data_IF_715584508278
#
_entry.id   IF_715584508278
#
_cell.length_a   1.000
_cell.length_b   1.000
_cell.length_c   1.000
_cell.angle_alpha   90.00
_cell.angle_beta   90.00
_cell.angle_gamma   90.00
#
_symmetry.space_group_name_H-M   'P 1'
#
loop_
_entity.id
_entity.type
_entity.pdbx_description
1 polymer ?
#
# COMPACT_ATOMS: atom_id res chain seq x y z
N UNK A 1 24.40 35.33 -4.55
CA UNK A 1 23.92 34.32 -5.22
C UNK A 1 23.74 33.58 -4.31
N UNK A 2 22.31 33.36 -3.48
CA UNK A 2 22.20 32.22 -2.63
C UNK A 2 21.88 31.14 -3.33
N UNK A 3 23.23 30.30 -3.53
CA UNK A 3 22.91 28.57 -3.59
C UNK A 3 21.32 28.18 -2.04
N UNK A 4 20.25 28.26 -3.02
CA UNK A 4 19.53 27.58 -2.29
C UNK A 4 19.66 25.59 -2.56
N UNK A 5 20.24 25.05 -1.71
CA UNK A 5 20.29 23.84 -1.65
C UNK A 5 18.91 23.37 -1.92
N UNK A 6 18.82 22.55 -2.71
CA UNK A 6 17.16 21.93 -3.27
C UNK A 6 16.70 21.33 -2.01
N UNK A 7 15.35 22.07 -1.26
CA UNK A 7 15.20 21.24 -0.20
C UNK A 7 14.67 20.27 -0.33
N UNK A 8 14.82 18.63 0.24
CA UNK A 8 14.09 17.36 -0.26
C UNK A 8 12.51 18.00 0.76
N UNK A 9 11.93 17.58 -0.71
CA UNK A 9 10.10 17.59 -0.10
C UNK A 9 9.73 17.13 1.21
N UNK A 10 8.95 17.59 1.44
CA UNK A 10 8.29 17.23 2.92
C UNK A 10 6.65 16.83 2.85
N UNK A 11 6.14 15.22 2.68
CA UNK A 11 5.10 14.59 2.75
C UNK A 11 4.14 14.20 3.68
N UNK A 12 3.45 14.71 4.04
CA UNK A 12 2.36 13.97 5.08
C UNK A 12 1.45 12.94 5.05
N UNK A 13 1.59 12.05 5.35
CA UNK A 13 0.45 11.02 4.65
C UNK A 13 -0.30 10.34 6.05
N UNK A 14 -1.56 10.28 5.88
CA UNK A 14 -2.91 10.28 7.15
C UNK A 14 -3.55 9.37 5.85
N UNK A 15 -3.52 7.92 7.55
CA UNK A 15 -4.24 6.67 6.93
C UNK A 15 -5.82 6.62 7.63
N UNK A 16 -6.61 6.48 6.81
CA UNK A 16 -7.75 6.43 7.38
C UNK A 16 -8.64 4.74 6.67
N UNK A 17 -9.83 4.62 7.43
CA UNK A 17 -10.21 3.07 6.95
C UNK A 17 -11.94 3.52 7.08
N UNK A 18 -12.82 3.05 6.19
CA UNK A 18 -14.04 3.47 6.09
C UNK A 18 -14.53 1.87 5.32
N UNK A 19 -15.37 1.30 6.39
CA UNK A 19 -15.41 1.46 8.05
C UNK A 19 -14.41 1.59 8.48
N UNK A 20 -14.27 2.19 9.76
CA UNK A 20 -12.88 1.88 10.83
C UNK A 20 -13.46 0.84 11.78
N UNK A 21 -14.14 -0.15 11.41
CA UNK A 21 -14.17 -1.30 12.22
C UNK A 21 -14.65 -2.95 10.60
N UNK A 22 -14.08 -3.83 11.07
CA UNK A 22 -14.33 -4.69 10.09
C UNK A 22 -14.75 -6.44 11.30
N UNK A 23 -16.11 -6.98 10.57
CA UNK A 23 -16.37 -8.05 10.90
C UNK A 23 -16.50 -9.37 10.14
N UNK A 24 -15.59 -9.99 10.22
CA UNK A 24 -15.65 -11.37 9.38
C UNK A 24 -16.53 -12.23 8.75
N UNK A 25 -17.89 -11.60 9.19
CA UNK A 25 -19.32 -12.28 8.24
C UNK A 25 -19.59 -10.80 7.40
N UNK A 26 -18.76 -9.78 6.94
CA UNK A 26 -18.59 -8.87 5.77
C UNK A 26 -18.23 -9.41 4.83
N UNK A 27 -18.76 -9.10 3.50
CA UNK A 27 -17.93 -9.96 2.32
C UNK A 27 -17.13 -9.17 1.74
N UNK A 28 -17.02 -7.93 2.05
CA UNK A 28 -15.32 -7.51 1.63
C UNK A 28 -15.12 -6.36 2.59
N UNK A 29 -13.49 -6.36 2.76
CA UNK A 29 -12.95 -5.78 3.91
C UNK A 29 -13.17 -4.31 3.92
N UNK A 30 -12.93 -3.64 5.09
CA UNK A 30 -12.96 -1.57 5.07
C UNK A 30 -11.86 -1.31 3.61
N UNK A 31 -12.11 -0.13 3.37
CA UNK A 31 -10.91 0.02 2.22
C UNK A 31 -10.11 1.65 3.46
N UNK A 32 -9.05 1.32 3.27
CA UNK A 32 -7.55 1.67 3.28
C UNK A 32 -7.35 2.77 2.73
N UNK A 33 -7.32 3.89 3.02
CA UNK A 33 -7.12 5.08 2.38
C UNK A 33 -5.93 5.76 2.91
N UNK A 34 -4.97 6.33 2.23
CA UNK A 34 -3.66 7.08 2.18
C UNK A 34 -4.16 8.69 1.79
N UNK A 35 -3.76 9.65 2.23
CA UNK A 35 -4.18 11.19 2.01
C UNK A 35 -2.61 11.51 2.23
N UNK A 36 -2.13 11.66 0.97
CA UNK A 36 -0.97 12.66 0.68
C UNK A 36 -1.24 13.98 0.32
N UNK A 37 -0.45 14.93 1.37
CA UNK A 37 -0.02 16.24 0.99
C UNK A 37 0.85 16.50 1.02
N UNK A 38 1.78 17.18 -0.12
CA UNK A 38 3.45 17.55 -0.81
C UNK A 38 3.16 19.43 0.40
N UNK A 39 3.87 19.16 1.00
CA UNK A 39 4.45 21.23 1.31
C UNK A 39 5.79 21.50 0.28
N UNK A 40 5.65 20.39 -0.82
CA UNK A 40 6.87 21.82 -1.41
C UNK A 40 6.64 22.69 -2.07
N UNK A 41 7.26 23.83 -2.74
CA UNK A 41 6.50 24.90 -3.54
C UNK A 41 6.38 24.51 -4.74
N UNK A 42 6.92 23.53 -5.84
CA UNK A 42 6.55 22.95 -7.14
C UNK A 42 6.08 21.48 -6.90
N UNK A 43 5.14 21.04 -7.80
CA UNK A 43 5.07 20.05 -8.27
C UNK A 43 6.08 18.58 -8.25
N UNK A 44 5.98 17.52 -8.54
CA UNK A 44 7.04 16.51 -7.85
C UNK A 44 6.54 15.33 -8.58
N UNK A 45 7.11 14.32 -8.83
CA UNK A 45 6.34 12.94 -9.24
C UNK A 45 7.46 11.78 -8.32
N UNK A 46 6.41 10.87 -7.82
CA UNK A 46 7.02 9.79 -7.36
C UNK A 46 6.74 8.53 -8.22
N UNK A 47 7.74 7.49 -8.28
CA UNK A 47 7.90 6.42 -8.64
C UNK A 47 7.63 5.44 -7.45
N UNK A 48 6.68 4.44 -7.66
CA UNK A 48 6.14 4.17 -6.27
C UNK A 48 5.77 2.59 -6.36
N UNK A 49 6.19 1.63 -7.82
CA UNK A 49 6.11 0.00 -7.74
C UNK A 49 6.64 -0.82 -6.45
N UNK A 50 7.62 -0.61 -6.24
CA UNK A 50 8.35 -1.33 -5.03
C UNK A 50 8.24 -0.70 -3.84
N UNK A 51 7.24 0.36 -3.24
CA UNK A 51 7.15 1.16 -2.19
C UNK A 51 5.67 1.09 -1.35
N UNK A 52 5.64 1.54 0.17
CA UNK A 52 4.22 1.43 0.46
C UNK A 52 3.02 2.10 -0.06
N UNK A 53 3.78 3.13 -1.10
CA UNK A 53 2.56 4.15 -1.82
C UNK A 53 2.01 3.15 -3.44
N UNK A 54 2.12 2.57 -3.69
CA UNK A 54 1.55 1.53 -4.55
C UNK A 54 0.71 0.43 -3.59
N UNK A 55 -0.32 1.17 -3.28
CA UNK A 55 -0.91 0.52 -1.71
C UNK A 55 -1.48 -0.78 -2.16
N UNK A 56 -1.99 -1.22 -3.32
CA UNK A 56 -2.68 -2.46 -4.19
C UNK A 56 -1.64 -3.61 -3.35
N UNK A 57 -0.67 -3.14 -3.96
CA UNK A 57 0.70 -3.57 -3.80
C UNK A 57 1.37 -4.03 -2.69
N UNK A 58 1.10 -2.85 -1.78
CA UNK A 58 1.59 -2.76 -0.46
C UNK A 58 1.32 -3.87 0.52
N UNK A 59 -0.02 -4.29 0.60
CA UNK A 59 -0.60 -5.11 1.33
C UNK A 59 0.08 -6.69 0.99
N UNK A 60 0.49 -6.93 0.08
CA UNK A 60 1.53 -8.33 -0.27
C UNK A 60 2.80 -8.02 -0.64
N UNK A 61 3.61 -6.90 0.14
CA UNK A 61 4.82 -7.37 -0.42
C UNK A 61 5.07 -6.08 1.37
N UNK A 62 4.59 -6.49 2.68
CA UNK A 62 4.71 -5.93 3.64
C UNK A 62 5.22 -4.61 3.52
N UNK A 63 4.56 -3.74 2.58
CA UNK A 63 4.61 -1.74 2.64
C UNK A 63 3.58 -1.44 4.06
N UNK A 64 2.44 -2.63 4.51
CA UNK A 64 1.65 -1.72 5.04
C UNK A 64 1.92 -2.57 6.64
N UNK A 65 2.41 -1.80 8.07
CA UNK A 65 2.60 -2.54 8.71
C UNK A 65 1.30 -2.74 10.05
N UNK A 66 1.22 -3.74 10.39
CA UNK A 66 0.30 -4.08 11.07
C UNK A 66 0.38 -4.38 12.87
N UNK A 67 0.14 -3.72 13.34
CA UNK A 67 0.30 -4.21 15.27
C UNK A 67 -0.86 -4.22 16.24
N UNK A 68 -0.68 -5.34 16.44
CA UNK A 68 -1.97 -5.34 17.75
C UNK A 68 -1.79 -4.36 18.96
N UNK A 69 -2.69 -3.64 19.11
CA UNK A 69 -2.68 -2.59 19.93
C UNK A 69 -2.87 -2.76 21.19
N UNK A 70 -3.14 -3.87 21.87
CA UNK A 70 -3.09 -4.06 23.30
C UNK A 70 -1.58 -5.06 23.72
N UNK A 71 -1.48 -5.54 22.72
CA UNK A 71 0.03 -6.35 23.15
C UNK A 71 1.09 -5.75 22.54
N UNK A 72 0.97 -4.87 21.79
CA UNK A 72 1.81 -4.54 21.20
C UNK A 72 3.13 -5.04 19.80
N UNK A 73 2.26 -6.53 19.69
CA UNK A 73 2.88 -7.46 18.69
C UNK A 73 2.40 -7.13 17.23
N UNK A 74 3.97 -6.79 16.26
CA UNK A 74 3.93 -7.01 15.13
C UNK A 74 3.01 -8.53 14.72
N UNK A 75 2.42 -7.47 13.61
CA UNK A 75 1.48 -9.10 12.67
C UNK A 75 2.33 -9.18 11.57
N UNK A 76 2.41 -10.73 11.29
CA UNK A 76 3.29 -11.12 10.23
C UNK A 76 2.38 -11.32 8.98
N UNK A 77 3.18 -9.91 8.07
CA UNK A 77 2.29 -9.98 6.68
C UNK A 77 2.69 -11.07 5.47
N UNK A 78 1.90 -11.23 4.61
CA UNK A 78 2.39 -12.17 3.61
C UNK A 78 3.46 -10.93 2.44
N UNK A 79 4.12 -11.43 2.06
CA UNK A 79 5.17 -11.30 1.43
C UNK A 79 5.49 -11.64 0.05
N UNK A 80 4.96 -11.20 -0.81
CA UNK A 80 4.77 -11.81 -2.16
C UNK A 80 5.68 -11.32 -3.44
N UNK A 81 6.65 -11.85 -3.74
CA UNK A 81 7.50 -11.58 -5.15
C UNK A 81 6.88 -11.49 -6.33
N UNK A 82 6.22 -10.69 -6.92
CA UNK A 82 5.79 -10.59 -8.28
C UNK A 82 7.07 -10.89 -9.09
N UNK A 83 6.92 -11.99 -9.69
CA UNK A 83 7.69 -11.83 -11.16
C UNK A 83 7.27 -10.96 -12.59
N UNK A 84 7.62 -10.10 -13.09
CA UNK A 84 7.54 -9.48 -13.85
C UNK A 84 8.39 -8.62 -15.38
N UNK A 85 8.27 -8.13 -15.94
CA UNK A 85 8.69 -7.76 -17.01
C UNK A 85 9.58 -6.27 -16.56
N UNK A 86 10.63 -5.57 -17.13
CA UNK A 86 11.27 -4.34 -16.21
C UNK A 86 9.58 -3.02 -16.75
N UNK A 87 10.06 -2.13 -15.63
CA UNK A 87 9.41 -1.20 -15.74
C UNK A 87 9.23 -0.14 -16.41
N UNK A 88 8.56 0.65 -17.38
CA UNK A 88 8.16 1.17 -18.22
C UNK A 88 8.10 2.60 -17.52
N UNK A 89 8.22 3.74 -18.21
CA UNK A 89 7.46 5.18 -18.56
C UNK A 89 6.65 5.32 -19.53
N UNK A 90 6.27 4.38 -19.99
CA UNK A 90 5.46 4.78 -20.94
C UNK A 90 4.02 4.96 -20.86
N UNK A 91 3.60 6.36 -21.06
CA UNK A 91 1.96 6.34 -21.29
C UNK A 91 1.03 5.72 -21.99
N UNK A 92 -0.44 5.68 -20.79
CA UNK A 92 -1.07 4.45 -21.09
C UNK A 92 -0.96 2.96 -21.15
N UNK A 93 -0.25 2.85 -20.06
CA UNK A 93 0.29 1.45 -20.13
C UNK A 93 -0.40 1.32 -18.32
N UNK A 94 -0.42 -0.45 -18.23
CA UNK A 94 -0.48 -0.64 -17.05
C UNK A 94 0.73 0.09 -15.71
N UNK A 95 2.06 0.28 -16.07
CA UNK A 95 3.09 0.89 -15.36
C UNK A 95 2.57 2.58 -15.03
N UNK A 96 1.78 3.25 -15.60
CA UNK A 96 2.08 4.64 -15.43
C UNK A 96 1.39 4.83 -14.10
N UNK A 97 0.30 3.88 -13.41
CA UNK A 97 0.02 3.95 -12.25
C UNK A 97 1.09 3.93 -10.98
N UNK A 98 2.14 3.68 -11.66
CA UNK A 98 3.18 3.88 -10.44
C UNK A 98 3.96 5.32 -10.11
N UNK A 99 3.48 6.31 -11.36
CA UNK A 99 4.06 7.32 -11.34
C UNK A 99 3.05 8.34 -10.82
N UNK A 100 3.30 9.02 -9.46
CA UNK A 100 1.93 10.03 -9.18
C UNK A 100 2.59 11.39 -8.96
N UNK A 101 2.01 12.03 -9.18
CA UNK A 101 2.55 13.91 -9.40
C UNK A 101 1.76 13.89 -7.75
N UNK A 102 2.52 14.81 -6.96
CA UNK A 102 2.06 15.39 -6.05
C UNK A 102 2.19 17.11 -6.62
N UNK A 103 1.16 17.62 -6.06
CA UNK A 103 0.70 19.05 -6.47
C UNK A 103 0.83 20.20 -4.80
N UNK A 104 1.69 20.96 -5.19
CA UNK A 104 1.85 21.96 -4.00
C UNK A 104 0.79 21.87 -3.02
N UNK A 105 0.92 21.51 -1.40
CA UNK A 105 -0.46 21.83 -1.26
C UNK A 105 -1.67 21.52 -1.32
N UNK A 106 -1.94 20.39 -1.69
CA UNK A 106 -2.81 19.35 -2.23
C UNK A 106 -3.21 18.25 -1.94
N UNK A 107 -4.59 17.74 -1.65
CA UNK A 107 -4.38 16.46 -1.16
C UNK A 107 -4.33 15.20 -2.12
N UNK A 108 -3.59 14.12 -2.29
CA UNK A 108 -3.90 13.36 -3.24
C UNK A 108 -3.99 11.95 -2.22
N UNK A 109 -5.57 11.18 -2.68
CA UNK A 109 -5.92 10.09 -1.85
C UNK A 109 -5.46 8.82 -2.44
N UNK A 110 -5.26 7.73 -2.56
CA UNK A 110 -4.46 6.96 -2.34
C UNK A 110 -5.51 5.91 -1.84
N UNK A 111 -6.58 4.68 -2.67
CA UNK A 111 -7.44 4.37 -1.76
C UNK A 111 -7.69 2.63 -2.00
N UNK A 112 -7.44 1.37 -1.27
CA UNK A 112 -7.80 0.23 -1.98
C UNK A 112 -8.58 -0.62 -0.52
N UNK A 113 -9.23 -1.72 -1.41
CA UNK A 113 -9.85 -2.30 -0.06
C UNK A 113 -8.57 -3.16 1.19
N UNK A 114 -9.32 -3.10 2.56
CA UNK A 114 -7.65 -3.61 3.17
C UNK A 114 -8.02 -5.05 3.10
N UNK A 115 -7.27 -5.86 2.79
CA UNK A 115 -7.43 -7.33 2.33
C UNK A 115 -6.85 -7.87 0.93
N UNK A 116 -7.38 -9.03 0.50
CA UNK A 116 -7.08 -10.02 -0.46
C UNK A 116 -7.05 -9.59 -1.95
N UNK A 117 -7.53 -8.45 -2.13
CA UNK A 117 -8.41 -7.62 -3.38
C UNK A 117 -9.66 -8.22 -3.57
N UNK A 118 -10.46 -7.48 -3.97
CA UNK A 118 -11.71 -7.30 -4.79
C UNK A 118 -13.04 -8.59 -4.87
N UNK A 119 -12.63 -9.27 -4.73
CA UNK A 119 -13.75 -10.54 -4.48
C UNK A 119 -12.98 -11.85 -3.60
N UNK A 120 -12.38 -11.64 -2.59
CA UNK A 120 -12.00 -12.69 -1.70
C UNK A 120 -12.19 -12.21 0.18
N UNK A 121 -13.58 -12.89 -0.07
CA UNK A 121 -14.03 -13.09 1.35
C UNK A 121 -13.14 -12.84 2.44
N UNK A 122 -12.84 -12.07 2.93
CA UNK A 122 -12.06 -12.26 4.30
C UNK A 122 -12.02 -13.11 5.37
N UNK A 123 -10.71 -13.75 5.78
CA UNK A 123 -10.88 -14.82 6.70
C UNK A 123 -10.35 -14.68 8.08
N UNK A 124 -10.63 -15.20 9.15
CA UNK A 124 -9.67 -14.94 10.46
C UNK A 124 -8.60 -15.96 10.10
N UNK A 125 -7.48 -15.43 11.36
CA UNK A 125 -6.44 -15.94 11.70
C UNK A 125 -6.40 -17.71 11.82
N UNK A 126 -7.18 -17.89 12.43
CA UNK A 126 -7.27 -19.96 12.67
C UNK A 126 -7.82 -20.20 11.35
N UNK A 127 -8.86 -19.57 10.13
CA UNK A 127 -8.77 -20.06 8.80
C UNK A 127 -6.90 -19.96 8.36
N UNK A 128 -6.68 -18.71 8.78
CA UNK A 128 -5.67 -18.28 6.76
C UNK A 128 -4.22 -19.60 7.50
N UNK A 129 -4.12 -19.25 8.62
CA UNK A 129 -2.71 -19.96 9.29
C UNK A 129 -3.02 -21.91 8.70
N UNK A 130 -3.78 -22.33 8.41
CA UNK A 130 -4.45 -23.63 7.99
C UNK A 130 -3.69 -23.84 6.67
N UNK A 131 -3.57 -22.52 6.04
CA UNK A 131 -2.78 -22.26 4.21
C UNK A 131 -3.72 -23.15 3.54
N UNK A 132 -4.74 -23.60 3.27
CA UNK A 132 -5.88 -23.88 2.65
C UNK A 132 -6.89 -23.06 2.06
N UNK A 133 -6.94 -23.19 0.86
CA UNK A 133 -8.17 -22.97 0.36
C UNK A 133 -9.89 -23.13 0.50
N UNK A 134 -10.61 -22.37 0.85
CA UNK A 134 -11.83 -22.02 0.92
C UNK A 134 -12.50 -22.06 -0.17
N UNK A 135 -13.34 -23.09 -0.68
CA UNK A 135 -14.56 -22.84 -1.55
C UNK A 135 -16.04 -22.15 -1.29
N UNK A 136 -16.75 -21.59 -1.90
CA UNK A 136 -17.95 -21.47 -2.04
C UNK A 136 -18.88 -21.69 -0.91
N UNK A 137 -18.68 -23.14 -0.57
CA UNK A 137 -19.34 -23.37 0.62
C UNK A 137 -18.91 -23.67 1.76
N UNK A 138 -16.96 -22.76 1.73
CA UNK A 138 -16.70 -22.74 3.24
C UNK A 138 -15.69 -24.17 3.47
N UNK A 139 -15.54 -25.02 2.21
CA UNK A 139 -15.12 -26.66 2.46
C UNK A 139 -13.56 -26.22 2.17
N UNK A 140 -12.99 -26.94 2.48
CA UNK A 140 -11.14 -26.69 2.19
C UNK A 140 -10.76 -27.55 1.06
N UNK A 141 -10.54 -26.63 0.23
CA UNK A 141 -9.32 -27.09 -1.06
C UNK A 141 -8.37 -27.50 -0.97
N UNK A 142 -7.42 -28.56 -1.09
CA UNK A 142 -5.70 -28.55 -1.55
C UNK A 142 -5.24 -27.45 -1.85
N UNK A 143 -5.32 -26.55 -2.36
CA UNK A 143 -4.99 -25.24 -2.86
C UNK A 143 -4.24 -24.54 -1.75
N UNK A 144 -2.45 -24.47 -1.76
CA UNK A 144 -2.09 -23.97 -1.01
C UNK A 144 -1.93 -22.50 -1.14
N UNK A 145 -2.16 -21.84 0.11
CA UNK A 145 -2.60 -20.44 0.38
C UNK A 145 -1.36 -19.74 1.18
N UNK A 146 -0.72 -18.29 1.06
CA UNK A 146 0.23 -17.63 2.66
C UNK A 146 -0.86 -18.25 3.82
N UNK A 147 0.30 -18.44 4.78
CA UNK A 147 -0.36 -18.23 6.07
C UNK A 147 -0.63 -16.92 6.85
N UNK A 148 0.36 -15.80 5.77
CA UNK A 148 0.64 -14.64 6.52
C UNK A 148 -0.62 -13.70 6.49
N UNK A 149 -0.84 -12.67 7.31
CA UNK A 149 -1.99 -11.61 6.88
C UNK A 149 -1.60 -11.12 5.61
N UNK A 150 -3.18 -10.49 5.12
CA UNK A 150 -3.01 -9.55 3.99
C UNK A 150 -4.44 -8.65 4.21
N UNK A 151 -4.04 -7.69 4.58
CA UNK A 151 -5.07 -6.15 5.10
C UNK A 151 -5.42 -6.94 6.60
N UNK A 152 -6.86 -7.14 6.12
CA UNK A 152 -7.89 -7.51 7.36
C UNK A 152 -7.79 -9.23 7.32
N UNK A 153 -7.56 -9.82 6.21
CA UNK A 153 -7.40 -11.39 6.17
C UNK A 153 -6.11 -11.91 7.22
N UNK A 154 -6.44 -12.75 7.87
CA UNK A 154 -5.72 -13.32 9.25
C UNK A 154 -5.46 -12.39 10.26
N UNK A 155 -6.02 -11.66 10.51
CA UNK A 155 -6.27 -10.63 11.83
C UNK A 155 -7.27 -11.62 12.65
N UNK A 156 -7.27 -11.34 14.26
CA UNK A 156 -7.84 -11.88 14.99
C UNK A 156 -9.26 -11.31 15.62
N UNK A 157 -10.42 -11.99 15.61
CA UNK A 157 -11.63 -11.36 15.83
C UNK A 157 -11.55 -10.76 17.36
N UNK A 158 -12.19 -9.77 17.69
CA UNK A 158 -11.65 -8.76 19.17
C UNK A 158 -10.82 -7.94 19.69
N UNK A 159 -9.89 -7.78 18.43
CA UNK A 159 -8.81 -7.17 18.64
C UNK A 159 -8.40 -5.86 18.06
N UNK A 160 -8.01 -4.73 18.52
CA UNK A 160 -7.94 -3.00 18.01
C UNK A 160 -6.11 -3.59 17.35
N UNK A 161 -6.24 -2.82 15.58
CA UNK A 161 -5.06 -2.94 15.53
C UNK A 161 -4.53 -1.26 15.47
N UNK A 162 -3.37 -1.09 15.40
CA UNK A 162 -2.69 -0.31 14.69
C UNK A 162 -1.62 -0.17 13.06
N UNK A 163 -2.52 0.50 12.24
CA UNK A 163 -2.22 0.25 11.15
C UNK A 163 -1.38 1.48 10.50
N UNK A 164 0.12 1.10 9.89
CA UNK A 164 1.24 2.20 9.50
C UNK A 164 1.64 1.72 8.29
N UNK A 165 2.64 2.33 7.71
CA UNK A 165 3.45 2.37 6.80
C UNK A 165 5.08 1.98 7.07
N UNK A 166 5.77 0.77 6.57
CA UNK A 166 7.15 0.32 6.22
C UNK A 166 7.91 1.67 6.09
N UNK A 167 8.56 2.15 7.19
CA UNK A 167 9.58 3.38 6.92
C UNK A 167 10.55 3.09 5.59
N UNK A 168 11.07 1.97 5.54
CA UNK A 168 12.25 1.41 4.96
C UNK A 168 11.65 1.08 3.58
N UNK A 169 10.92 1.44 2.72
CA UNK A 169 10.13 1.09 1.74
C UNK A 169 9.84 2.46 1.55
N UNK A 170 9.00 3.43 2.46
CA UNK A 170 9.08 5.03 2.20
C UNK A 170 10.40 5.61 1.69
N UNK A 171 11.49 5.06 2.28
CA UNK A 171 12.71 5.93 2.47
C UNK A 171 13.17 5.56 1.11
N UNK A 172 12.98 4.57 0.46
CA UNK A 172 12.92 4.17 -1.24
C UNK A 172 12.60 4.61 -1.99
N UNK A 173 11.47 5.09 -2.04
CA UNK A 173 10.82 6.07 -3.42
C UNK A 173 12.00 7.37 -3.73
N UNK A 174 11.51 6.46 -5.10
CA UNK A 174 12.52 7.21 -6.21
C UNK A 174 11.55 8.69 -6.45
N UNK A 175 12.18 9.38 -7.05
CA UNK A 175 11.41 11.22 -7.34
C UNK A 175 12.12 12.13 -8.26
N UNK A 176 11.14 13.01 -8.67
CA UNK A 176 11.60 13.92 -9.40
C UNK A 176 11.01 15.12 -9.54
N UNK A 177 11.37 16.43 -9.75
CA UNK A 177 10.91 17.86 -9.66
C UNK A 177 10.40 18.34 -10.57
N UNK A 178 9.41 17.22 -11.43
CA UNK A 178 8.46 17.21 -12.16
C UNK A 178 7.46 16.88 -12.91
N UNK A 179 6.02 17.17 -13.32
CA UNK A 179 4.95 16.46 -13.02
C UNK A 179 5.47 15.07 -14.14
N UNK A 180 4.78 14.22 -14.01
CA UNK A 180 4.56 12.40 -14.28
C UNK A 180 4.58 12.75 -16.02
N UNK A 181 3.89 14.26 -16.43
CA UNK A 181 3.57 14.18 -17.41
C UNK A 181 5.28 14.26 -18.73
N UNK A 182 6.41 14.80 -18.17
CA UNK A 182 7.48 14.87 -17.98
C UNK A 182 8.32 14.28 -18.07
N UNK A 183 7.66 13.08 -17.10
CA UNK A 183 8.59 12.18 -16.87
C UNK A 183 8.21 10.51 -18.04
N UNK A 184 6.92 10.82 -18.69
CA UNK A 184 6.13 9.43 -19.32
C UNK A 184 6.81 10.36 -20.78
N UNK A 185 6.85 8.96 -20.98
CA UNK A 185 6.70 9.07 -23.28
C UNK A 185 6.04 8.08 -23.66
N UNK A 186 5.89 8.51 -24.83
CA UNK A 186 5.13 8.04 -26.01
C UNK A 186 5.85 6.77 -26.51
N UNK A 187 5.52 5.64 -26.26
CA UNK A 187 6.06 4.40 -26.52
C UNK A 187 6.75 3.89 -25.73
N UNK A 188 7.47 2.45 -26.09
CA UNK A 188 8.28 1.38 -25.20
C UNK A 188 9.73 1.18 -26.30
N UNK A 189 10.29 2.37 -26.96
CA UNK A 189 11.36 2.43 -27.22
C UNK A 189 12.63 2.13 -26.46
N UNK A 190 13.62 2.27 -26.82
CA UNK A 190 15.46 2.48 -25.70
C UNK A 190 14.80 3.72 -25.12
N UNK A 191 15.63 3.82 -23.75
CA UNK A 191 14.91 4.64 -22.85
C UNK A 191 13.98 5.16 -21.91
N UNK A 192 13.16 3.67 -22.46
CA UNK A 192 12.09 4.32 -22.11
C UNK A 192 11.82 3.09 -20.75
N UNK A 193 12.69 2.79 -20.46
CA UNK A 193 12.75 2.22 -19.05
C UNK A 193 12.77 3.25 -17.61
N UNK A 194 12.21 2.80 -16.73
CA UNK A 194 12.31 3.37 -15.73
C UNK A 194 13.72 4.02 -14.63
N UNK A 195 14.49 2.87 -15.11
CA UNK A 195 15.87 2.80 -14.47
C UNK A 195 16.83 3.99 -15.68
N UNK A 196 16.22 4.39 -16.56
CA UNK A 196 17.02 4.94 -17.55
C UNK A 196 17.06 6.66 -17.32
N UNK A 197 15.69 7.34 -16.35
CA UNK A 197 15.34 8.39 -16.30
C UNK A 197 16.36 8.72 -14.77
N UNK A 198 16.62 9.98 -15.03
CA UNK A 198 18.00 10.53 -14.05
C UNK A 198 16.55 10.93 -12.72
N UNK A 199 16.63 9.59 -11.54
CA UNK A 199 15.82 9.81 -10.65
C UNK A 199 16.14 10.37 -9.18
N UNK A 200 16.07 11.26 -8.72
CA UNK A 200 16.54 11.32 -7.01
C UNK A 200 16.61 10.14 -6.12
N UNK A 201 17.19 9.86 -5.95
CA UNK A 201 17.57 8.49 -5.42
C UNK A 201 17.86 9.08 -3.61
N UNK A 202 17.94 10.00 -3.00
CA UNK A 202 17.77 10.63 -1.86
C UNK A 202 16.10 10.42 -1.11
N UNK A 203 16.47 9.69 -0.24
CA UNK A 203 15.10 9.77 1.00
C UNK A 203 14.90 10.87 1.33
N UNK A 204 12.75 10.90 0.72
CA UNK A 204 12.31 12.58 0.92
C UNK A 204 11.54 12.31 2.50
N UNK A 205 10.99 13.15 2.82
CA UNK A 205 10.42 13.55 4.46
C UNK A 205 9.32 13.17 4.27
N UNK A 206 9.19 11.81 5.50
CA UNK A 206 7.91 11.37 5.04
C UNK A 206 7.22 11.89 7.06
N UNK A 207 6.27 12.18 6.90
CA UNK A 207 5.24 12.05 8.41
C UNK A 207 3.89 11.32 8.17
N UNK A 208 4.01 10.33 9.32
CA UNK A 208 3.03 9.59 8.84
C UNK A 208 2.48 9.05 10.25
N UNK A 209 0.90 9.63 10.01
CA UNK A 209 -0.19 9.73 10.85
C UNK A 209 -1.27 8.15 10.55
N UNK A 210 -0.59 7.17 11.90
CA UNK A 210 -1.13 5.73 11.54
C UNK A 210 -2.85 5.65 11.94
N UNK A 211 -3.50 4.71 11.53
CA UNK A 211 -4.64 4.60 11.26
C UNK A 211 -5.54 3.64 12.77
N UNK A 212 -6.28 3.39 13.12
CA UNK A 212 -6.79 2.50 14.07
C UNK A 212 -7.75 1.28 13.16
N UNK A 213 -8.03 0.38 13.50
CA UNK A 213 -9.04 -0.78 12.74
C UNK A 213 -9.87 -1.29 13.77
N UNK A 214 -10.59 -1.83 14.27
CA UNK A 214 -11.07 -2.86 14.93
C UNK A 214 -11.93 -4.07 14.29
N UNK A 215 -11.52 -4.92 14.65
CA UNK A 215 -12.00 -6.21 14.22
C UNK A 215 -12.68 -6.85 15.62
N UNK A 216 -13.90 -7.12 14.92
CA UNK A 216 -15.49 -7.20 15.49
C UNK A 216 -15.53 -8.30 15.94
N UNK A 217 -15.92 -8.91 16.94
CA UNK A 217 -16.19 -10.28 17.90
C UNK A 217 -17.39 -10.68 16.43
N UNK A 218 -17.19 -11.90 15.99
CA UNK A 218 -18.13 -13.15 15.39
C UNK A 218 -19.08 -13.26 16.13
N UNK A 219 -20.08 -13.22 16.48
CA UNK A 219 -21.29 -13.87 17.60
C UNK A 219 -22.04 -14.82 16.58
N UNK A 220 -21.77 -15.92 16.48
CA UNK A 220 -22.23 -17.29 15.91
C UNK A 220 -23.55 -16.91 16.48
N UNK A 221 -24.95 -16.81 15.50
CA UNK A 221 -26.46 -16.97 15.60
C UNK A 221 -26.61 -18.35 16.19
N UNK A 222 -27.06 -18.83 17.12
CA UNK A 222 -26.94 -19.85 17.74
C UNK A 222 -28.65 -20.37 17.03
#
# INVERSE_FOLDING_TARGET
MASTTPQTPHIDIVLSFDPPSHSFSQATPPNLTLTLTSHAETPFTLFTWSTTLALPNALTTSGITITDAAAGRAVQTASLTANRAPLKRTKGTSDEKYFITLQPNTQLQLSTGFGRGGSVKPQPKAVVERGWELDENGDERKIRRSKFATGVDGLEPGHEYVIGLDEGALKSVWWVQVAKEEVLVEGSAEGSYVQDYEWEKIPLNFHVEEAELKVEQCFDAH
#
